data_IF_952911542757
#
_entry.id   IF_952911542757
#
_cell.length_a   1.000
_cell.length_b   1.000
_cell.length_c   1.000
_cell.angle_alpha   90.00
_cell.angle_beta   90.00
_cell.angle_gamma   90.00
#
_symmetry.space_group_name_H-M   'P 1'
#
loop_
_entity.id
_entity.type
_entity.pdbx_description
1 polymer ?
#
# COMPACT_ATOMS: atom_id res chain seq x y z
N UNK A 1 -12.08 -0.54 16.62
CA UNK A 1 -11.06 0.13 16.24
C UNK A 1 -10.14 -1.35 15.57
N UNK A 2 -10.07 -0.85 14.01
CA UNK A 2 -9.02 -1.99 13.79
C UNK A 2 -7.23 -1.64 13.98
N UNK A 3 -7.23 -2.93 14.84
CA UNK A 3 -5.63 -2.77 14.72
C UNK A 3 -5.06 -3.11 13.45
N UNK A 4 -4.13 -1.73 13.88
CA UNK A 4 -2.79 -1.39 12.57
C UNK A 4 -1.53 -1.18 13.23
N UNK A 5 -0.88 -1.58 12.54
CA UNK A 5 0.51 -1.64 13.07
C UNK A 5 1.32 -1.03 11.55
N UNK A 6 2.23 -0.17 11.16
CA UNK A 6 2.95 0.80 10.26
C UNK A 6 4.28 0.09 10.57
N UNK A 7 5.15 -0.81 10.21
CA UNK A 7 5.81 -1.14 10.24
C UNK A 7 7.26 0.07 9.75
N UNK A 8 6.83 0.24 8.06
CA UNK A 8 7.39 0.98 7.41
C UNK A 8 6.36 1.72 6.45
N UNK A 9 6.36 2.80 6.01
CA UNK A 9 5.68 3.79 4.95
C UNK A 9 6.48 4.51 3.98
N UNK A 10 6.57 4.45 3.04
CA UNK A 10 7.41 5.51 1.83
C UNK A 10 8.72 4.81 1.45
N UNK A 11 9.85 5.59 0.38
CA UNK A 11 10.81 5.36 -0.43
C UNK A 11 11.79 4.35 0.29
N UNK A 12 11.59 4.56 1.31
CA UNK A 12 12.69 3.16 2.27
C UNK A 12 12.24 1.83 2.50
N UNK A 13 10.98 1.65 2.36
CA UNK A 13 10.10 0.65 2.59
C UNK A 13 8.93 0.64 3.13
N UNK A 14 7.96 -0.66 2.86
CA UNK A 14 6.45 -0.26 2.96
C UNK A 14 6.42 -1.89 3.69
N UNK A 15 5.42 -2.01 4.09
CA UNK A 15 4.93 -2.93 5.09
C UNK A 15 3.67 -2.31 6.24
N UNK A 16 2.69 -2.56 5.98
CA UNK A 16 1.54 -2.14 6.95
C UNK A 16 0.81 -3.42 7.71
N UNK A 17 0.64 -3.74 8.70
CA UNK A 17 0.05 -4.97 9.22
C UNK A 17 -1.58 -4.59 9.97
N UNK A 18 -2.42 -5.53 9.54
CA UNK A 18 -3.87 -5.25 9.54
C UNK A 18 -4.45 -6.57 10.72
N UNK A 19 -4.98 -6.34 11.54
CA UNK A 19 -5.26 -7.32 12.42
C UNK A 19 -4.22 -8.51 13.16
N UNK A 20 -3.01 -8.26 13.46
CA UNK A 20 -2.16 -8.64 13.48
C UNK A 20 -1.43 -9.80 12.37
N UNK A 21 -2.10 -10.24 11.25
CA UNK A 21 -2.28 -11.40 10.32
C UNK A 21 -2.44 -10.99 9.06
N UNK A 22 -2.52 -10.09 8.42
CA UNK A 22 -2.52 -9.46 7.18
C UNK A 22 -1.54 -8.49 6.64
N UNK A 23 -0.28 -8.81 6.63
CA UNK A 23 0.65 -7.51 6.10
C UNK A 23 0.48 -7.24 4.57
N UNK A 24 0.37 -6.13 4.05
CA UNK A 24 0.61 -5.45 2.78
C UNK A 24 1.59 -5.06 2.47
N UNK A 25 2.43 -5.42 1.56
CA UNK A 25 3.96 -5.29 1.02
C UNK A 25 5.09 -5.80 2.39
N UNK A 26 5.99 -6.25 1.78
CA UNK A 26 7.36 -6.66 2.60
C UNK A 26 8.61 -5.92 1.67
N UNK A 27 8.25 -4.58 1.58
CA UNK A 27 9.71 -3.63 1.71
C UNK A 27 10.93 -3.43 2.59
N UNK A 28 10.42 -4.48 3.89
CA UNK A 28 11.24 -3.94 5.24
C UNK A 28 12.26 -5.10 4.80
N UNK A 29 13.67 -5.02 5.91
CA UNK A 29 14.14 -5.95 6.30
C UNK A 29 13.55 -7.10 7.23
N UNK A 30 13.94 -8.52 7.29
CA UNK A 30 13.19 -9.47 8.05
C UNK A 30 13.66 -8.87 9.78
N UNK A 31 14.66 -8.21 10.32
CA UNK A 31 14.60 -7.55 11.75
C UNK A 31 13.39 -6.50 11.85
N UNK A 32 13.13 -6.02 11.19
CA UNK A 32 12.05 -5.14 11.24
C UNK A 32 10.93 -5.76 11.36
N UNK A 33 10.53 -7.28 10.87
CA UNK A 33 9.46 -7.91 11.49
C UNK A 33 9.20 -8.91 12.74
N UNK A 34 10.54 -8.73 13.16
CA UNK A 34 11.12 -9.62 13.93
C UNK A 34 9.79 -9.44 15.24
N UNK A 35 9.29 -8.84 15.92
CA UNK A 35 8.33 -8.57 16.87
C UNK A 35 6.94 -9.23 16.17
N UNK A 36 6.80 -9.27 14.73
CA UNK A 36 5.38 -9.60 14.42
C UNK A 36 5.37 -10.85 13.49
N UNK A 37 6.53 -11.07 12.90
CA UNK A 37 6.38 -12.26 11.83
C UNK A 37 5.77 -13.61 12.57
N UNK A 38 5.70 -13.70 13.65
CA UNK A 38 4.72 -15.03 13.76
C UNK A 38 3.16 -15.06 13.88
N UNK A 39 2.60 -14.09 13.86
CA UNK A 39 1.46 -13.81 13.65
C UNK A 39 0.68 -13.76 12.17
N UNK A 40 1.81 -13.48 11.46
CA UNK A 40 1.48 -12.82 10.38
C UNK A 40 1.01 -14.49 9.41
N UNK A 41 -0.62 -14.26 8.58
CA UNK A 41 -1.22 -15.45 7.99
C UNK A 41 -0.95 -15.18 6.67
N UNK A 42 -0.80 -13.87 5.70
CA UNK A 42 -0.61 -13.23 4.80
C UNK A 42 -0.05 -12.28 4.25
N UNK A 43 0.50 -12.07 2.93
CA UNK A 43 1.17 -11.05 2.62
C UNK A 43 0.66 -11.09 1.48
N UNK A 44 -0.38 -9.57 1.47
CA UNK A 44 -0.59 -9.21 0.14
C UNK A 44 0.45 -8.05 -0.84
N UNK A 45 0.81 -8.16 -1.90
CA UNK A 45 1.82 -7.96 -2.66
C UNK A 45 1.14 -6.61 -3.54
N UNK A 46 1.23 -5.74 -3.89
CA UNK A 46 1.18 -4.55 -4.05
C UNK A 46 1.59 -4.79 -5.96
N UNK A 47 3.02 -4.28 -5.85
CA UNK A 47 3.59 -4.09 -7.32
C UNK A 47 4.99 -4.55 -6.79
N UNK A 48 6.03 -3.86 -8.07
CA UNK A 48 7.54 -5.05 -7.78
C UNK A 48 8.19 -3.84 -7.48
N UNK A 49 8.31 -2.65 -6.93
CA UNK A 49 9.04 -1.91 -6.72
C UNK A 49 9.88 -2.43 -5.13
N UNK A 50 11.13 -2.02 -5.36
CA UNK A 50 12.22 -2.83 -4.40
C UNK A 50 11.77 -2.26 -2.74
N UNK A 51 10.66 -1.11 -2.34
CA UNK A 51 10.64 -0.65 -1.30
C UNK A 51 9.07 -1.51 -1.38
N UNK A 52 8.43 -1.97 -1.75
CA UNK A 52 7.44 -2.57 -1.50
C UNK A 52 7.34 -4.38 -1.31
N UNK A 53 8.57 -5.03 -2.22
CA UNK A 53 8.51 -6.02 -2.62
C UNK A 53 10.12 -6.39 -2.20
N UNK A 54 10.82 -7.14 -1.09
CA UNK A 54 12.07 -7.33 -0.91
C UNK A 54 11.92 -9.23 -1.12
N UNK A 55 12.57 -9.51 -2.07
CA UNK A 55 12.32 -11.12 -2.26
C UNK A 55 13.36 -11.95 -1.45
N UNK A 56 14.05 -11.25 -0.92
CA UNK A 56 15.15 -12.25 0.30
C UNK A 56 14.46 -12.20 1.58
N UNK A 57 14.10 -10.90 1.89
CA UNK A 57 12.57 -11.12 3.17
C UNK A 57 11.95 -12.05 3.17
N UNK A 58 10.94 -12.04 2.00
CA UNK A 58 9.95 -13.06 1.78
C UNK A 58 10.33 -14.60 2.00
N UNK A 59 11.69 -14.86 1.21
CA UNK A 59 12.08 -15.97 1.29
C UNK A 59 12.32 -16.43 2.68
N UNK A 60 13.08 -15.78 3.21
CA UNK A 60 13.74 -16.05 4.30
C UNK A 60 12.68 -15.63 5.83
N UNK A 61 11.37 -15.02 5.32
CA UNK A 61 9.57 -15.13 6.18
C UNK A 61 9.27 -16.56 6.31
N UNK A 62 9.33 -16.67 4.95
CA UNK A 62 8.95 -17.81 4.52
C UNK A 62 9.37 -19.49 5.03
N UNK A 63 10.84 -19.18 5.11
CA UNK A 63 11.30 -20.24 5.58
C UNK A 63 11.02 -20.80 6.77
N UNK A 64 10.84 -19.44 7.37
CA UNK A 64 10.42 -19.85 9.28
C UNK A 64 9.16 -19.72 9.40
N UNK A 65 8.41 -19.60 8.76
CA UNK A 65 6.79 -19.50 8.64
C UNK A 65 6.26 -20.25 7.38
N UNK A 66 6.27 -21.52 6.97
CA UNK A 66 6.31 -22.18 5.64
C UNK A 66 5.12 -22.17 5.05
N UNK A 67 4.10 -21.87 6.43
CA UNK A 67 2.18 -22.04 5.97
C UNK A 67 2.29 -19.91 5.99
N UNK A 68 2.87 -19.55 6.08
CA UNK A 68 2.52 -18.43 4.79
C UNK A 68 2.30 -18.35 4.06
N UNK A 69 0.83 -17.36 3.65
CA UNK A 69 0.82 -17.73 2.26
C UNK A 69 1.11 -15.62 1.64
N UNK A 70 1.11 -16.20 0.48
CA UNK A 70 1.55 -14.66 -0.31
C UNK A 70 0.52 -14.53 -1.35
N UNK A 71 -0.06 -13.23 -1.27
CA UNK A 71 -1.13 -13.26 -2.66
C UNK A 71 -0.74 -12.16 -3.31
N UNK A 72 -1.06 -12.06 -4.52
CA UNK A 72 0.02 -10.80 -5.56
C UNK A 72 -1.11 -10.96 -6.95
N UNK A 73 -0.82 -10.21 -8.00
CA UNK A 73 -1.35 -9.96 -9.14
C UNK A 73 -0.10 -10.94 -10.15
N UNK A 74 -0.61 -12.15 -11.20
CA UNK A 74 -0.07 -12.46 -12.24
C UNK A 74 1.15 -11.94 -12.35
N UNK A 75 1.20 -10.74 -12.99
CA UNK A 75 2.22 -9.64 -13.21
C UNK A 75 3.48 -9.92 -12.16
N UNK A 76 3.40 -10.04 -10.57
CA UNK A 76 4.59 -10.71 -10.20
C UNK A 76 5.22 -11.71 -9.91
N UNK A 77 4.45 -13.26 -10.20
CA UNK A 77 4.88 -14.29 -10.41
C UNK A 77 6.39 -14.75 -10.70
N UNK A 78 6.61 -13.63 -11.50
CA UNK A 78 8.15 -13.95 -12.44
C UNK A 78 9.11 -13.15 -11.31
N UNK A 79 8.88 -12.32 -10.26
CA UNK A 79 9.80 -11.79 -9.15
C UNK A 79 9.26 -12.65 -8.22
N UNK A 80 8.24 -13.79 -7.96
CA UNK A 80 8.53 -14.46 -6.62
C UNK A 80 8.97 -15.94 -6.38
N UNK A 81 10.52 -15.79 -7.24
CA UNK A 81 11.08 -17.32 -7.64
C UNK A 81 11.34 -18.04 -6.53
N UNK A 82 11.35 -19.03 -5.70
CA UNK A 82 12.07 -19.86 -4.76
C UNK A 82 10.50 -19.61 -3.74
N UNK A 83 9.72 -18.68 -3.75
CA UNK A 83 8.09 -18.86 -2.77
C UNK A 83 7.50 -19.84 -3.31
N UNK A 84 6.71 -20.29 -2.07
CA UNK A 84 5.46 -21.33 -1.85
C UNK A 84 4.15 -20.71 -1.47
N UNK A 85 3.26 -21.30 -1.82
CA UNK A 85 1.82 -21.06 -1.33
C UNK A 85 1.35 -19.39 -2.09
N UNK A 86 2.10 -19.02 -2.78
CA UNK A 86 1.43 -17.93 -3.96
C UNK A 86 -0.21 -18.16 -4.37
N UNK A 87 -0.81 -16.88 -4.06
CA UNK A 87 -2.25 -16.68 -4.16
C UNK A 87 -2.34 -15.99 -5.76
N UNK A 88 -2.48 -15.91 -6.79
CA UNK A 88 -2.79 -15.51 -7.74
C UNK A 88 -3.99 -15.14 -7.96
N UNK A 89 -4.10 -13.72 -7.84
CA UNK A 89 -5.71 -12.89 -7.39
C UNK A 89 -5.84 -12.09 -8.69
N UNK A 90 -7.33 -11.77 -8.92
CA UNK A 90 -7.92 -10.98 -10.32
C UNK A 90 -8.47 -9.81 -9.30
N UNK A 91 -8.12 -9.28 -9.96
CA UNK A 91 -9.06 -7.66 -10.08
C UNK A 91 -10.78 -7.54 -10.01
N UNK A 92 -11.51 -7.53 -9.08
CA UNK A 92 -12.83 -7.76 -8.89
C UNK A 92 -13.21 -8.49 -8.14
N UNK A 93 -12.90 -9.64 -8.25
CA UNK A 93 -13.18 -10.67 -7.40
C UNK A 93 -12.54 -10.96 -5.85
N UNK A 94 -13.71 -11.62 -4.84
CA UNK A 94 -13.48 -11.73 -3.60
C UNK A 94 -13.09 -13.20 -3.11
N UNK A 95 -11.89 -13.06 -2.72
CA UNK A 95 -11.27 -14.25 -2.34
C UNK A 95 -11.32 -14.42 -0.62
N UNK A 96 -11.75 -15.71 -0.09
CA UNK A 96 -12.15 -16.61 1.01
C UNK A 96 -10.89 -16.49 2.15
N UNK A 97 -10.58 -16.44 3.39
CA UNK A 97 -9.56 -17.19 3.60
C UNK A 97 -9.93 -17.38 4.87
N UNK A 98 -10.99 -17.33 5.16
CA UNK A 98 -11.69 -17.63 6.37
C UNK A 98 -11.59 -16.93 7.91
N UNK A 99 -10.62 -16.42 7.92
CA UNK A 99 -10.62 -15.06 9.11
C UNK A 99 -10.58 -13.89 8.47
N UNK A 100 -11.06 -13.76 7.21
CA UNK A 100 -11.13 -12.44 6.90
C UNK A 100 -11.11 -12.63 4.83
N UNK A 101 -11.82 -11.34 4.28
CA UNK A 101 -12.06 -11.92 2.67
C UNK A 101 -10.72 -10.39 2.22
N UNK A 102 -10.14 -10.64 1.23
CA UNK A 102 -9.65 -9.62 -0.07
C UNK A 102 -10.21 -9.53 -0.92
N UNK A 103 -9.94 -8.51 -1.58
CA UNK A 103 -10.32 -8.31 -3.18
C UNK A 103 -9.45 -7.19 -3.46
N UNK A 104 -8.86 -7.51 -4.73
CA UNK A 104 -8.05 -6.25 -5.04
C UNK A 104 -8.60 -5.58 -6.16
N UNK A 105 -8.03 -3.95 -6.18
CA UNK A 105 -8.61 -3.38 -7.12
C UNK A 105 -6.79 -3.12 -7.97
N UNK A 106 -7.74 -2.52 -9.30
CA UNK A 106 -6.66 -1.67 -10.04
C UNK A 106 -5.84 -0.07 -9.60
N UNK A 107 -5.11 0.03 -9.67
CA UNK A 107 -3.92 0.87 -9.02
C UNK A 107 -3.18 1.22 -10.20
N UNK A 108 -3.22 2.76 -10.15
CA UNK A 108 -1.96 3.45 -11.28
C UNK A 108 -0.85 4.08 -11.38
N UNK A 109 0.21 3.56 -11.30
CA UNK A 109 1.47 3.81 -11.52
C UNK A 109 2.32 3.58 -12.19
N UNK A 110 3.36 3.73 -12.28
CA UNK A 110 4.85 3.39 -13.53
C UNK A 110 4.84 2.33 -14.04
N UNK A 111 4.47 1.18 -13.05
CA UNK A 111 4.35 -0.06 -12.84
C UNK A 111 2.81 -0.43 -13.01
N UNK A 112 2.71 -1.87 -13.30
CA UNK A 112 1.21 -2.18 -12.75
C UNK A 112 1.65 -2.53 -11.19
N UNK A 113 0.01 -2.22 -10.67
CA UNK A 113 -0.08 -1.91 -9.02
C UNK A 113 -1.34 -2.64 -8.81
N UNK A 114 -1.66 -3.18 -7.43
CA UNK A 114 -3.15 -3.29 -7.17
C UNK A 114 -3.35 -2.50 -5.45
N UNK A 115 -4.49 -1.87 -5.32
CA UNK A 115 -4.64 -1.56 -3.79
C UNK A 115 -5.40 -2.97 -3.29
N UNK A 116 -5.82 -3.06 -2.08
CA UNK A 116 -6.49 -4.01 -1.67
C UNK A 116 -7.47 -3.47 -0.67
N UNK A 117 -9.18 -4.24 -1.22
CA UNK A 117 -10.12 -4.08 -0.31
C UNK A 117 -10.06 -5.81 0.59
N UNK A 118 -10.30 -4.95 2.28
CA UNK A 118 -9.80 -6.04 3.18
C UNK A 118 -11.02 -6.35 3.93
N UNK A 119 -12.03 -7.39 3.98
CA UNK A 119 -13.08 -7.15 5.01
C UNK A 119 -12.74 -8.62 6.16
N UNK A 120 -12.58 -8.08 7.21
CA UNK A 120 -12.53 -8.65 8.76
C UNK A 120 -14.26 -9.15 8.82
N UNK A 121 -13.85 -10.50 9.71
CA UNK A 121 -15.14 -11.43 9.78
C UNK A 121 -15.83 -10.52 11.16
N UNK A 122 -15.47 -9.70 11.62
CA UNK A 122 -16.30 -8.98 12.97
C UNK A 122 -16.91 -7.80 12.08
N UNK A 123 -16.61 -7.60 10.53
CA UNK A 123 -17.47 -6.61 9.80
C UNK A 123 -16.85 -5.62 9.60
N UNK A 124 -15.62 -5.23 9.95
CA UNK A 124 -14.90 -4.01 9.75
C UNK A 124 -14.24 -4.15 8.45
N UNK A 125 -14.01 -3.09 7.86
CA UNK A 125 -13.48 -3.00 5.88
C UNK A 125 -12.72 -2.38 5.92
N UNK A 126 -11.33 -2.35 5.29
CA UNK A 126 -10.18 -1.47 5.43
C UNK A 126 -10.19 -1.93 3.61
N UNK A 127 -9.92 -0.06 2.92
CA UNK A 127 -9.45 0.36 1.97
C UNK A 127 -8.41 0.44 1.49
N UNK A 128 -7.14 -0.09 1.33
CA UNK A 128 -5.36 0.65 1.06
C UNK A 128 -5.39 0.74 -0.35
N UNK A 129 -4.42 1.53 -0.47
CA UNK A 129 -4.43 2.06 -1.90
C UNK A 129 -2.87 3.25 -1.45
N UNK A 130 -1.97 2.38 -2.29
CA UNK A 130 -0.51 3.38 -2.09
C UNK A 130 -0.02 3.04 -3.43
N UNK A 131 0.76 4.11 -4.43
CA UNK A 131 1.52 4.38 -4.78
C UNK A 131 0.76 4.20 -6.46
N UNK A 132 -0.29 5.40 -6.62
CA UNK A 132 -1.41 5.65 -7.67
C UNK A 132 -1.45 7.27 -8.07
N UNK A 133 -1.39 7.36 -9.21
CA UNK A 133 -1.74 9.14 -9.59
C UNK A 133 -3.45 9.08 -9.31
N UNK A 134 -4.20 8.09 -9.36
CA UNK A 134 -5.33 8.92 -8.98
C UNK A 134 -6.48 7.22 -8.65
N UNK A 135 -7.27 8.20 -8.04
CA UNK A 135 -8.43 6.90 -7.34
C UNK A 135 -10.07 7.07 -8.31
N UNK A 136 -9.63 7.27 -9.42
CA UNK A 136 -11.05 7.71 -10.48
C UNK A 136 -11.49 6.43 -10.75
N UNK A 137 -13.12 6.34 -10.67
CA UNK A 137 -13.56 5.01 -10.98
C UNK A 137 -13.61 4.15 -9.66
N UNK A 138 -12.80 4.16 -8.91
CA UNK A 138 -12.82 3.08 -7.89
C UNK A 138 -13.75 3.71 -6.64
N UNK A 139 -14.84 2.73 -5.79
CA UNK A 139 -15.57 2.75 -4.95
C UNK A 139 -15.16 2.26 -3.15
N UNK A 140 -15.31 2.92 -3.07
CA UNK A 140 -14.94 2.58 -1.18
C UNK A 140 -15.59 2.89 0.21
N UNK A 141 -17.22 2.82 -0.65
CA UNK A 141 -18.15 3.36 0.38
C UNK A 141 -18.21 3.07 1.80
N UNK A 142 -18.21 3.93 2.72
CA UNK A 142 -18.57 3.43 4.18
C UNK A 142 -17.46 2.38 4.74
N UNK A 143 -16.02 2.63 4.70
CA UNK A 143 -14.96 1.34 4.71
C UNK A 143 -14.68 2.53 6.15
N UNK A 144 -14.16 1.12 7.60
CA UNK A 144 -13.97 1.54 8.61
C UNK A 144 -12.64 2.16 8.60
N UNK A 145 -11.48 2.09 7.68
CA UNK A 145 -10.37 2.35 7.53
C UNK A 145 -9.72 2.87 6.16
N UNK A 146 -9.41 4.02 5.56
CA UNK A 146 -9.05 4.51 5.05
C UNK A 146 -6.86 4.19 5.09
N UNK A 147 -6.28 3.39 4.58
CA UNK A 147 -4.97 3.66 4.38
C UNK A 147 -4.43 4.06 3.26
N UNK A 148 -4.23 5.14 2.78
CA UNK A 148 -4.10 5.59 1.60
C UNK A 148 -2.74 6.65 1.71
N UNK A 149 -2.15 6.77 0.25
CA UNK A 149 -1.62 7.82 0.34
C UNK A 149 -1.47 9.11 0.21
N UNK A 150 -1.05 9.59 1.06
CA UNK A 150 -0.61 11.36 1.22
C UNK A 150 0.45 11.49 0.42
N UNK A 151 0.90 11.32 -0.63
CA UNK A 151 2.29 11.50 -1.19
C UNK A 151 2.91 12.83 -0.70
N UNK A 152 2.47 13.90 -1.42
CA UNK A 152 3.03 15.29 -1.67
C UNK A 152 2.00 16.67 -1.56
N UNK A 153 2.07 17.61 -1.38
CA UNK A 153 1.03 18.69 -1.14
C UNK A 153 1.28 19.47 -2.37
N UNK A 154 -0.01 19.59 -3.40
CA UNK A 154 0.13 20.18 -4.50
C UNK A 154 0.75 21.82 -4.72
N UNK A 155 0.30 22.40 -3.67
CA UNK A 155 1.39 23.84 -3.35
C UNK A 155 2.65 23.78 -3.39
N UNK A 156 3.24 22.79 -2.43
CA UNK A 156 4.61 22.56 -2.08
C UNK A 156 5.40 21.93 -3.41
N UNK A 157 4.94 21.07 -4.30
CA UNK A 157 5.51 20.17 -5.41
C UNK A 157 5.46 21.54 -6.65
N UNK A 158 3.96 22.01 -6.27
CA UNK A 158 4.37 23.09 -7.35
C UNK A 158 5.53 24.32 -7.25
N UNK A 159 5.65 24.77 -6.42
CA UNK A 159 6.57 25.29 -5.96
C UNK A 159 8.22 24.94 -6.05
N UNK A 160 8.25 23.75 -5.64
CA UNK A 160 9.45 22.95 -6.09
C UNK A 160 9.29 23.11 -7.67
N UNK A 161 8.74 22.68 -8.34
CA UNK A 161 9.03 23.08 -9.73
C UNK A 161 9.44 24.30 -10.26
N UNK A 162 8.61 25.07 -9.61
CA UNK A 162 8.73 26.65 -10.40
C UNK A 162 9.98 27.01 -9.95
N UNK A 163 10.58 27.36 -8.52
CA UNK A 163 12.44 27.33 -8.05
C UNK A 163 12.95 26.41 -8.84
N UNK A 164 13.05 25.30 -9.21
CA UNK A 164 14.15 24.28 -10.24
C UNK A 164 14.00 25.03 -11.63
N UNK A 165 12.98 25.26 -12.21
CA UNK A 165 12.54 25.66 -13.29
C UNK A 165 13.36 27.21 -13.20
N UNK A 166 13.22 27.84 -12.59
CA UNK A 166 14.07 29.34 -12.57
C UNK A 166 15.37 29.41 -12.10
N UNK A 167 15.99 27.97 -11.72
CA UNK A 167 17.28 27.67 -11.85
C UNK A 167 18.07 27.28 -12.56
N UNK A 168 17.21 26.68 -13.76
CA UNK A 168 17.72 25.08 -14.92
C UNK A 168 17.79 24.03 -14.28
N UNK A 169 17.36 23.52 -12.86
CA UNK A 169 17.63 22.37 -12.24
C UNK A 169 16.47 21.25 -12.57
N UNK A 170 17.14 20.08 -12.60
CA UNK A 170 16.37 19.00 -12.31
C UNK A 170 15.25 18.79 -11.37
N UNK A 171 13.93 18.12 -10.95
CA UNK A 171 13.62 18.22 -10.19
C UNK A 171 12.85 16.81 -10.12
N UNK A 172 12.81 16.11 -9.15
CA UNK A 172 12.14 15.05 -8.68
C UNK A 172 10.31 14.56 -8.67
N UNK A 173 10.12 16.78 -8.47
CA UNK A 173 8.58 16.50 -8.45
C UNK A 173 7.99 16.09 -9.45
N UNK A 174 8.59 16.29 -10.86
CA UNK A 174 7.69 15.82 -11.94
C UNK A 174 6.91 14.16 -11.61
N UNK A 175 8.21 13.84 -11.31
CA UNK A 175 8.06 11.92 -11.27
C UNK A 175 7.18 11.79 -10.04
N UNK A 176 6.58 12.44 -8.86
CA UNK A 176 5.67 12.27 -8.15
C UNK A 176 4.15 12.48 -8.26
N UNK A 177 4.20 13.52 -9.01
CA UNK A 177 2.93 14.01 -9.77
C UNK A 177 2.27 13.24 -10.77
N UNK A 178 3.35 12.53 -11.82
CA UNK A 178 2.60 11.29 -12.28
C UNK A 178 2.54 10.01 -12.18
N UNK A 179 3.22 9.46 -10.34
CA UNK A 179 3.48 8.67 -10.40
C UNK A 179 2.38 8.48 -8.62
N UNK A 180 2.06 9.53 -8.02
CA UNK A 180 1.62 9.37 -6.82
C UNK A 180 0.65 10.31 -6.29
N UNK A 181 -0.16 9.95 -5.77
CA UNK A 181 -1.73 10.62 -5.25
C UNK A 181 -1.24 11.98 -4.09
N UNK A 182 -1.80 13.46 -4.73
CA UNK A 182 -1.16 14.29 -3.33
C UNK A 182 -2.70 14.16 -2.21
N UNK A 183 -1.59 14.74 -1.43
CA UNK A 183 -2.63 15.45 -0.29
C UNK A 183 -4.78 15.43 -0.41
N UNK A 184 -4.40 16.56 -1.30
CA UNK A 184 -5.71 17.08 -1.71
C UNK A 184 -6.24 15.74 -2.76
N UNK A 185 -5.98 14.93 -3.47
CA UNK A 185 -6.79 14.01 -4.20
C UNK A 185 -7.13 12.81 -2.84
N UNK A 186 -6.01 12.45 -2.14
CA UNK A 186 -6.39 11.22 -1.21
C UNK A 186 -8.07 11.69 -0.26
N UNK A 187 -7.53 13.10 0.15
CA UNK A 187 -9.12 13.73 1.28
C UNK A 187 -10.27 13.95 0.73
N UNK A 188 -10.29 13.98 -0.92
CA UNK A 188 -11.20 14.23 -1.68
C UNK A 188 -11.82 13.05 -1.55
N UNK A 189 -10.98 12.32 -1.86
CA UNK A 189 -11.62 10.56 -2.10
C UNK A 189 -12.40 10.10 -0.62
N UNK A 190 -11.36 10.32 0.28
CA UNK A 190 -11.72 10.18 1.50
C UNK A 190 -13.46 10.65 1.84
N UNK A 191 -13.09 11.94 1.50
CA UNK A 191 -14.56 12.72 2.12
C UNK A 191 -16.25 11.94 1.28
N UNK A 192 -15.60 11.64 0.04
CA UNK A 192 -16.54 11.44 -0.78
C UNK A 192 -16.93 9.82 -0.43
N UNK A 193 -16.06 9.19 0.23
CA UNK A 193 -16.73 7.59 0.72
C UNK A 193 -16.77 7.26 2.11
N UNK A 194 -16.37 7.98 3.17
CA UNK A 194 -16.41 7.97 4.47
C UNK A 194 -17.13 8.09 4.90
N UNK A 195 -17.69 7.50 6.03
CA UNK A 195 -18.88 7.44 6.96
C UNK A 195 -18.03 8.33 8.09
N UNK A 196 -18.97 8.85 9.19
CA UNK A 196 -18.38 9.58 10.46
C UNK A 196 -17.40 8.91 11.19
N UNK A 197 -17.62 7.40 11.25
CA UNK A 197 -16.46 6.91 12.07
C UNK A 197 -15.61 6.15 11.79
N UNK A 198 -15.06 6.25 10.27
CA UNK A 198 -14.31 5.80 9.63
C UNK A 198 -12.90 6.58 9.70
N UNK A 199 -11.67 5.63 10.34
CA UNK A 199 -10.47 6.10 10.56
C UNK A 199 -9.45 6.19 9.31
N UNK A 200 -8.21 7.38 9.66
CA UNK A 200 -8.07 7.56 8.17
C UNK A 200 -6.21 6.96 8.61
N UNK A 201 -5.58 6.45 7.43
CA UNK A 201 -4.21 6.03 7.92
C UNK A 201 -3.18 6.83 6.71
N UNK A 202 -2.57 7.49 7.02
CA UNK A 202 -1.84 8.75 6.07
C UNK A 202 -0.56 7.72 5.20
N UNK A 203 -0.59 7.20 4.44
CA UNK A 203 1.02 6.49 4.01
C UNK A 203 1.07 7.07 3.35
N UNK A 204 3.09 6.49 2.52
CA UNK A 204 3.64 6.66 1.48
C UNK A 204 4.01 8.41 1.60
N UNK A 205 4.00 8.68 2.55
CA UNK A 205 4.75 10.41 2.53
C UNK A 205 5.91 10.59 1.79
N UNK A 206 5.60 11.74 0.82
CA UNK A 206 7.02 11.84 0.58
C UNK A 206 8.18 13.10 1.35
N UNK A 207 9.45 12.72 1.52
CA UNK A 207 10.54 13.67 2.66
C UNK A 207 10.42 14.49 2.17
N UNK A 208 10.38 15.37 0.90
CA UNK A 208 10.80 16.08 -0.09
C UNK A 208 9.17 17.19 0.02
N UNK A 209 8.28 16.68 -0.75
CA UNK A 209 6.79 17.64 -0.73
C UNK A 209 5.68 17.66 -0.11
N UNK A 210 6.04 16.71 1.41
CA UNK A 210 5.06 16.70 2.82
C UNK A 210 5.40 17.58 3.40
N UNK A 211 4.59 18.58 3.95
CA UNK A 211 4.68 19.30 5.24
C UNK A 211 4.21 18.46 6.43
N UNK A 212 5.25 18.68 7.31
CA UNK A 212 4.81 18.19 8.46
C UNK A 212 3.90 19.39 8.91
N UNK A 213 2.85 19.70 9.62
CA UNK A 213 2.05 20.34 9.98
C UNK A 213 2.77 20.68 11.57
#
# INVERSE_FOLDING_TARGET
MIQTQVISSGSEGNAVIYDKAIMVDCGVTLKALEAVKRSLKIVLLTHQHGDHLKLRTLQRLQAERPTLRIACADFLLERLEGLNNIDVLQVGKLYDYGAFKVSPVKLYHDVPNFGWRIFLNNGQKIFHATDTVHLEGITAKGYDLYAIEHNYCEEYIQQAIEEAHAKGEYTHAYGNINTHLSIQQARAFIEANRKESSEVLELHKSRSFYKHE
#
